data_IF_700678775186
#
_entry.id   IF_700678775186
#
_cell.length_a   1.000
_cell.length_b   1.000
_cell.length_c   1.000
_cell.angle_alpha   90.00
_cell.angle_beta   90.00
_cell.angle_gamma   90.00
#
_symmetry.space_group_name_H-M   'P 1'
#
loop_
_entity.id
_entity.type
_entity.pdbx_description
1 polymer ?
#
# COMPACT_ATOMS: atom_id res chain seq x y z
N UNK A 1 -42.41 -12.79 -37.97
CA UNK A 1 -41.60 -13.38 -36.79
C UNK A 1 -41.13 -14.92 -36.25
N UNK A 2 -42.73 -15.61 -36.36
CA UNK A 2 -42.46 -16.98 -36.24
C UNK A 2 -41.53 -17.84 -36.33
N UNK A 3 -41.23 -17.44 -37.77
CA UNK A 3 -40.14 -18.37 -39.13
C UNK A 3 -38.78 -18.13 -37.98
N UNK A 4 -38.45 -16.81 -37.57
CA UNK A 4 -37.14 -16.41 -36.91
C UNK A 4 -37.12 -17.06 -35.37
N UNK A 5 -37.73 -17.42 -34.65
CA UNK A 5 -38.00 -18.09 -34.04
C UNK A 5 -37.38 -19.99 -33.72
N UNK A 6 -38.32 -20.22 -35.15
CA UNK A 6 -37.79 -21.34 -35.50
C UNK A 6 -35.98 -21.78 -35.45
N UNK A 7 -35.76 -20.84 -36.36
CA UNK A 7 -34.22 -21.09 -36.80
C UNK A 7 -33.47 -20.85 -35.67
N UNK A 8 -33.42 -19.44 -35.04
CA UNK A 8 -33.25 -19.85 -33.36
C UNK A 8 -32.87 -20.80 -32.41
N UNK A 9 -34.05 -21.09 -32.22
CA UNK A 9 -34.22 -23.01 -31.59
C UNK A 9 -33.67 -23.56 -32.12
N UNK A 10 -33.27 -23.80 -33.67
CA UNK A 10 -33.17 -25.07 -34.02
C UNK A 10 -31.72 -24.68 -34.03
N UNK A 11 -30.63 -23.92 -33.88
CA UNK A 11 -29.43 -23.79 -33.95
C UNK A 11 -28.90 -24.12 -32.69
N UNK A 12 -29.87 -23.74 -32.01
CA UNK A 12 -29.56 -23.64 -30.27
C UNK A 12 -29.24 -25.42 -30.23
N UNK A 13 -30.63 -26.22 -30.28
CA UNK A 13 -30.62 -27.61 -30.41
C UNK A 13 -29.55 -28.03 -31.25
N UNK A 14 -29.15 -27.52 -32.06
CA UNK A 14 -27.56 -28.81 -32.61
C UNK A 14 -26.88 -28.12 -31.85
N UNK A 15 -26.47 -26.55 -31.55
CA UNK A 15 -25.28 -26.85 -31.05
C UNK A 15 -25.27 -27.26 -29.25
N UNK A 16 -26.12 -27.54 -28.85
CA UNK A 16 -26.39 -28.53 -27.42
C UNK A 16 -26.26 -29.75 -28.17
N UNK A 17 -26.94 -30.20 -29.20
CA UNK A 17 -26.27 -31.98 -29.89
C UNK A 17 -24.70 -32.02 -29.79
N UNK A 18 -24.24 -30.68 -30.13
CA UNK A 18 -22.56 -30.99 -30.56
C UNK A 18 -22.12 -30.88 -29.09
N UNK A 19 -22.61 -29.91 -28.42
CA UNK A 19 -21.48 -29.79 -27.47
C UNK A 19 -21.83 -30.86 -26.32
N UNK A 20 -22.98 -31.43 -26.76
CA UNK A 20 -23.43 -32.85 -25.48
C UNK A 20 -22.24 -34.24 -26.39
N UNK A 21 -22.45 -34.32 -27.78
CA UNK A 21 -21.80 -35.30 -28.26
C UNK A 21 -20.10 -35.03 -28.00
N UNK A 22 -19.95 -33.88 -27.94
CA UNK A 22 -18.37 -33.83 -27.88
C UNK A 22 -17.80 -33.90 -26.48
N UNK A 23 -18.87 -33.62 -25.40
CA UNK A 23 -19.00 -33.58 -23.78
C UNK A 23 -18.57 -35.33 -23.71
N UNK A 24 -20.03 -36.31 -24.34
CA UNK A 24 -19.85 -37.42 -23.79
C UNK A 24 -18.75 -38.40 -24.23
N UNK A 25 -18.02 -37.89 -25.16
CA UNK A 25 -16.48 -38.17 -25.73
C UNK A 25 -15.51 -38.53 -24.34
N UNK A 26 -15.67 -37.74 -23.46
CA UNK A 26 -14.96 -37.32 -22.48
C UNK A 26 -15.51 -37.76 -20.76
N UNK A 27 -16.73 -38.26 -20.63
CA UNK A 27 -17.68 -38.87 -19.74
C UNK A 27 -16.89 -40.37 -19.57
N UNK A 28 -16.01 -40.32 -18.65
CA UNK A 28 -15.47 -42.06 -18.48
C UNK A 28 -14.05 -42.08 -19.36
N UNK A 29 -13.79 -40.66 -19.67
CA UNK A 29 -11.82 -40.61 -20.28
C UNK A 29 -11.10 -40.41 -18.86
N UNK A 30 -10.53 -41.65 -18.50
CA UNK A 30 -9.51 -41.28 -17.65
C UNK A 30 -8.29 -40.64 -18.40
N UNK A 31 -7.99 -39.39 -17.54
CA UNK A 31 -6.49 -38.70 -18.31
C UNK A 31 -5.23 -39.37 -17.91
N UNK A 32 -5.34 -40.39 -19.14
CA UNK A 32 -3.85 -41.11 -19.62
C UNK A 32 -3.21 -40.25 -20.12
N UNK A 33 -1.89 -39.49 -19.65
CA UNK A 33 -0.92 -39.11 -20.76
C UNK A 33 0.00 -40.24 -20.11
N UNK A 34 0.64 -40.52 -21.22
CA UNK A 34 2.00 -41.91 -21.42
C UNK A 34 3.09 -40.79 -20.70
N UNK A 35 3.41 -40.78 -20.14
CA UNK A 35 4.76 -40.64 -19.15
C UNK A 35 5.41 -42.01 -19.33
N UNK A 36 6.63 -41.40 -19.61
CA UNK A 36 8.30 -42.37 -18.72
C UNK A 36 8.02 -42.22 -17.52
N UNK A 37 8.02 -43.24 -17.12
CA UNK A 37 7.92 -43.21 -15.27
C UNK A 37 9.03 -42.85 -14.94
N UNK A 38 8.72 -41.89 -14.07
CA UNK A 38 9.84 -40.80 -13.28
C UNK A 38 10.75 -41.43 -11.72
N UNK A 39 9.97 -42.75 -11.85
CA UNK A 39 11.22 -43.57 -10.83
C UNK A 39 12.82 -43.39 -11.46
N UNK A 40 13.19 -43.02 -12.48
CA UNK A 40 14.22 -42.85 -13.01
C UNK A 40 15.03 -41.69 -11.91
N UNK A 41 14.85 -40.82 -11.89
CA UNK A 41 15.30 -39.72 -10.94
C UNK A 41 15.83 -40.02 -10.03
N UNK A 42 17.20 -40.05 -9.90
CA UNK A 42 17.84 -40.86 -8.39
C UNK A 42 17.33 -40.13 -7.39
N UNK A 43 17.87 -40.17 -6.13
CA UNK A 43 17.27 -39.86 -5.03
C UNK A 43 18.31 -39.18 -5.11
N UNK A 44 18.43 -37.69 -3.87
CA UNK A 44 19.01 -36.66 -3.37
C UNK A 44 20.45 -37.20 -3.12
N UNK A 45 20.54 -38.32 -2.45
CA UNK A 45 21.78 -38.75 -1.86
C UNK A 45 22.65 -39.32 -2.96
N UNK A 46 21.55 -40.25 -3.72
CA UNK A 46 22.29 -41.08 -4.81
C UNK A 46 23.11 -39.96 -6.46
N UNK A 47 21.86 -38.79 -6.29
CA UNK A 47 22.68 -37.76 -7.25
C UNK A 47 24.08 -37.26 -6.81
N UNK A 48 23.59 -37.07 -5.28
CA UNK A 48 25.39 -36.32 -5.01
C UNK A 48 26.19 -37.61 -5.33
N UNK A 49 26.02 -38.88 -5.26
CA UNK A 49 27.32 -39.50 -5.56
C UNK A 49 27.25 -39.65 -6.89
N UNK A 50 26.41 -39.16 -7.63
CA UNK A 50 26.69 -39.44 -9.26
C UNK A 50 27.31 -38.31 -9.80
N UNK A 51 27.36 -36.84 -8.83
CA UNK A 51 27.61 -35.93 -8.96
C UNK A 51 29.38 -35.90 -9.15
N UNK A 52 30.02 -36.44 -8.02
CA UNK A 52 30.89 -36.96 -7.90
C UNK A 52 31.94 -37.64 -8.69
N UNK A 53 32.39 -36.72 -9.58
CA UNK A 53 33.34 -36.87 -10.54
C UNK A 53 32.95 -36.91 -12.34
N UNK A 54 32.10 -35.91 -12.60
CA UNK A 54 32.32 -35.26 -13.82
C UNK A 54 31.18 -33.62 -13.69
N UNK A 55 32.80 -33.00 -14.18
CA UNK A 55 31.70 -31.73 -14.41
C UNK A 55 31.27 -31.27 -15.19
N UNK A 56 30.66 -32.29 -16.07
CA UNK A 56 29.11 -32.02 -17.38
C UNK A 56 27.97 -32.40 -16.13
N UNK A 57 28.40 -33.17 -15.19
CA UNK A 57 26.78 -33.95 -14.61
C UNK A 57 25.92 -33.01 -14.24
N UNK A 58 26.85 -32.32 -13.44
CA UNK A 58 25.92 -30.88 -12.52
C UNK A 58 25.26 -30.13 -13.90
N UNK A 59 25.82 -30.04 -15.04
CA UNK A 59 25.26 -28.93 -16.72
C UNK A 59 24.65 -29.89 -16.98
N UNK A 60 24.11 -31.79 -16.96
CA UNK A 60 23.29 -32.36 -17.35
C UNK A 60 22.22 -32.51 -16.68
N UNK A 61 21.90 -33.10 -14.99
CA UNK A 61 21.11 -32.13 -14.18
C UNK A 61 20.58 -30.75 -14.03
N UNK A 62 20.72 -29.78 -14.46
CA UNK A 62 20.50 -28.60 -14.60
C UNK A 62 19.50 -28.23 -16.12
N UNK A 63 19.51 -29.67 -16.93
CA UNK A 63 19.31 -29.72 -18.31
C UNK A 63 18.52 -30.80 -18.21
N UNK A 64 18.08 -31.86 -17.04
CA UNK A 64 17.06 -33.04 -17.32
C UNK A 64 15.63 -32.96 -17.88
N UNK A 65 15.49 -32.45 -19.13
CA UNK A 65 13.72 -32.59 -19.55
C UNK A 65 13.22 -31.58 -19.12
N UNK A 66 13.29 -30.39 -18.67
CA UNK A 66 12.64 -29.32 -18.11
C UNK A 66 11.49 -28.68 -18.29
N UNK A 67 11.56 -28.85 -20.41
CA UNK A 67 10.01 -28.42 -20.88
C UNK A 67 9.29 -29.12 -21.43
N UNK A 68 9.16 -30.77 -21.33
CA UNK A 68 8.04 -31.80 -21.23
C UNK A 68 7.63 -32.09 -20.22
N UNK A 69 8.05 -32.12 -19.32
CA UNK A 69 8.02 -32.17 -17.84
C UNK A 69 6.83 -30.67 -17.39
N UNK A 70 7.58 -29.50 -17.53
CA UNK A 70 6.77 -28.21 -17.09
C UNK A 70 5.71 -28.11 -17.80
N UNK A 71 5.68 -28.13 -18.85
CA UNK A 71 4.43 -28.42 -19.74
C UNK A 71 3.21 -29.14 -19.23
N UNK A 72 3.50 -30.39 -18.89
CA UNK A 72 2.54 -31.32 -18.35
C UNK A 72 2.24 -30.63 -17.01
N UNK A 73 3.21 -30.24 -16.06
CA UNK A 73 2.58 -29.80 -14.59
C UNK A 73 1.95 -28.62 -14.89
N UNK A 74 2.08 -27.97 -15.77
CA UNK A 74 1.32 -26.71 -15.90
C UNK A 74 0.05 -26.90 -16.39
N UNK A 75 -0.16 -27.92 -17.32
CA UNK A 75 -1.59 -28.10 -17.60
C UNK A 75 -2.19 -28.38 -16.75
N UNK A 76 -1.49 -29.58 -15.69
CA UNK A 76 -2.11 -30.84 -14.71
C UNK A 76 -2.01 -29.97 -13.40
N UNK A 77 -1.68 -28.64 -13.18
CA UNK A 77 -1.25 -28.26 -11.71
C UNK A 77 -1.17 -28.84 -10.78
N UNK A 78 -0.01 -30.37 -11.25
CA UNK A 78 0.02 -30.96 -10.45
C UNK A 78 1.23 -32.10 -10.35
N UNK A 79 2.13 -32.21 -9.44
CA UNK A 79 3.14 -32.58 -9.62
C UNK A 79 3.73 -33.59 -8.50
N UNK A 80 2.49 -34.50 -8.26
CA UNK A 80 2.64 -35.68 -7.13
C UNK A 80 3.01 -37.10 -8.05
N UNK A 81 4.17 -37.30 -7.24
CA UNK A 81 4.27 -38.88 -7.51
C UNK A 81 3.00 -39.86 -7.15
N UNK A 82 3.44 -41.41 -7.55
CA UNK A 82 2.52 -42.11 -7.30
C UNK A 82 2.86 -42.37 -5.65
N UNK A 83 4.05 -41.93 -5.13
CA UNK A 83 4.03 -42.37 -3.49
C UNK A 83 3.58 -41.16 -2.80
N UNK A 84 2.89 -39.94 -3.39
CA UNK A 84 2.37 -38.52 -3.06
C UNK A 84 3.32 -37.42 -2.84
N UNK A 85 4.23 -38.31 -3.38
CA UNK A 85 5.65 -36.90 -2.98
C UNK A 85 6.17 -35.75 -4.11
N UNK A 86 6.52 -34.82 -4.36
CA UNK A 86 6.54 -33.50 -4.74
C UNK A 86 7.43 -34.04 -5.76
N UNK A 87 7.80 -33.71 -7.15
CA UNK A 87 8.68 -33.85 -7.97
C UNK A 87 9.44 -32.36 -8.01
N UNK A 88 8.75 -31.39 -7.56
CA UNK A 88 9.33 -29.91 -8.00
C UNK A 88 10.45 -30.13 -6.50
N UNK A 89 10.04 -30.01 -4.98
CA UNK A 89 10.61 -30.54 -4.08
C UNK A 89 11.52 -31.14 -3.67
N UNK A 90 11.59 -32.40 -4.42
CA UNK A 90 12.33 -33.45 -4.66
C UNK A 90 13.66 -32.84 -5.88
N UNK A 91 13.26 -32.23 -6.93
CA UNK A 91 14.27 -31.83 -7.69
C UNK A 91 14.75 -30.61 -7.19
N UNK A 92 14.55 -29.76 -6.61
CA UNK A 92 15.00 -28.29 -5.68
C UNK A 92 16.20 -29.03 -4.53
N UNK A 93 15.05 -29.59 -3.90
CA UNK A 93 16.47 -30.19 -2.88
C UNK A 93 17.58 -31.30 -3.32
N UNK A 94 17.98 -31.81 -5.05
CA UNK A 94 19.22 -32.66 -5.32
C UNK A 94 19.79 -31.24 -5.56
N UNK A 95 19.37 -30.21 -6.46
CA UNK A 95 19.97 -29.76 -7.46
C UNK A 95 20.30 -28.39 -6.63
N UNK A 96 20.05 -27.39 -5.80
CA UNK A 96 20.78 -26.58 -4.82
C UNK A 96 21.75 -27.17 -3.98
N UNK A 97 21.72 -28.37 -3.22
CA UNK A 97 22.76 -28.59 -2.62
C UNK A 97 24.18 -29.26 -3.73
N UNK A 98 23.68 -29.38 -4.85
CA UNK A 98 24.91 -29.73 -5.84
C UNK A 98 25.31 -28.50 -6.10
N UNK A 99 24.97 -27.33 -6.46
CA UNK A 99 25.47 -26.31 -6.59
C UNK A 99 24.33 -24.86 -6.52
N UNK A 100 24.81 -24.26 -4.95
CA UNK A 100 24.26 -23.49 -4.26
C UNK A 100 23.90 -22.36 -4.86
N UNK A 101 25.19 -21.79 -5.35
CA UNK A 101 25.34 -20.60 -6.14
C UNK A 101 24.69 -20.38 -7.50
N UNK A 102 24.01 -21.22 -8.00
CA UNK A 102 23.17 -21.63 -9.18
C UNK A 102 21.79 -20.60 -9.53
N UNK A 103 21.81 -19.26 -9.24
CA UNK A 103 20.89 -18.39 -9.11
C UNK A 103 19.49 -19.21 -9.74
N UNK A 104 19.51 -19.40 -11.12
CA UNK A 104 18.16 -19.64 -11.69
C UNK A 104 17.29 -21.09 -11.26
N UNK A 105 18.13 -21.85 -9.71
CA UNK A 105 17.13 -22.79 -9.17
C UNK A 105 16.47 -22.30 -8.65
N UNK A 106 16.89 -21.30 -7.63
CA UNK A 106 16.12 -20.38 -6.93
C UNK A 106 14.78 -19.39 -7.21
N UNK A 107 14.94 -19.23 -8.53
CA UNK A 107 14.25 -18.34 -9.29
C UNK A 107 12.85 -19.48 -9.60
N UNK A 108 13.49 -20.54 -10.91
CA UNK A 108 12.35 -21.56 -11.16
C UNK A 108 11.65 -22.07 -9.77
N UNK A 109 12.29 -22.60 -9.01
CA UNK A 109 11.53 -22.84 -7.91
C UNK A 109 10.46 -21.84 -7.46
N UNK A 110 10.56 -20.68 -7.09
CA UNK A 110 9.38 -19.98 -6.80
C UNK A 110 8.09 -19.69 -7.73
N UNK A 111 8.43 -19.80 -9.01
CA UNK A 111 7.78 -19.74 -10.21
C UNK A 111 7.07 -20.98 -10.44
N UNK A 112 7.75 -22.61 -9.90
CA UNK A 112 7.16 -23.39 -10.35
C UNK A 112 5.85 -23.88 -9.26
N UNK A 113 6.87 -24.07 -7.97
CA UNK A 113 5.78 -23.99 -6.54
C UNK A 113 5.01 -23.00 -6.52
N UNK A 114 4.94 -21.55 -6.59
CA UNK A 114 3.99 -20.69 -6.18
C UNK A 114 3.33 -20.35 -7.23
N UNK A 115 3.99 -20.08 -8.61
CA UNK A 115 3.17 -19.70 -9.37
C UNK A 115 2.07 -20.76 -10.41
N UNK A 116 2.71 -21.95 -10.25
CA UNK A 116 2.14 -22.94 -11.19
C UNK A 116 1.20 -24.02 -9.73
N UNK A 117 2.13 -23.96 -8.95
CA UNK A 117 1.51 -25.02 -7.91
C UNK A 117 0.88 -24.60 -6.50
N UNK A 118 0.31 -23.44 -6.15
CA UNK A 118 0.34 -22.28 -5.61
C UNK A 118 0.84 -22.75 -3.90
N UNK A 119 1.94 -23.64 -3.50
CA UNK A 119 2.74 -24.02 -2.73
C UNK A 119 3.53 -22.94 -2.41
N UNK A 120 3.31 -21.57 -1.85
CA UNK A 120 4.06 -20.55 -1.29
C UNK A 120 5.14 -20.95 0.48
N UNK A 121 4.37 -22.06 0.77
CA UNK A 121 5.36 -22.10 1.79
C UNK A 121 6.73 -23.01 1.04
N UNK A 122 6.59 -23.48 0.43
CA UNK A 122 7.98 -24.26 -0.28
C UNK A 122 8.92 -22.85 -1.11
N UNK A 123 8.27 -22.19 -1.86
CA UNK A 123 8.53 -21.14 -2.31
C UNK A 123 9.58 -20.52 -1.40
N UNK A 124 8.78 -19.93 0.23
CA UNK A 124 9.36 -19.45 1.26
C UNK A 124 10.41 -20.02 1.34
N UNK A 125 10.40 -21.41 1.53
CA UNK A 125 12.02 -22.29 2.14
C UNK A 125 12.75 -22.40 1.00
N UNK A 126 12.74 -22.25 -0.45
CA UNK A 126 13.66 -22.20 -1.52
C UNK A 126 14.04 -20.73 -1.64
N UNK A 127 13.45 -20.08 -1.63
CA UNK A 127 13.72 -18.24 -1.83
C UNK A 127 14.79 -17.79 -0.42
N UNK A 128 14.26 -18.45 0.87
CA UNK A 128 15.06 -17.91 1.67
C UNK A 128 16.56 -19.03 2.02
N UNK A 129 16.61 -19.86 1.60
CA UNK A 129 18.12 -20.55 0.96
C UNK A 129 18.51 -19.75 0.25
N UNK A 130 18.33 -19.17 -0.93
CA UNK A 130 18.40 -18.23 -2.13
C UNK A 130 19.16 -17.12 -1.07
N UNK A 131 18.69 -16.72 -0.41
CA UNK A 131 19.37 -15.45 0.34
C UNK A 131 20.15 -15.65 1.22
N UNK A 132 20.08 -17.43 1.60
CA UNK A 132 21.34 -17.28 2.56
C UNK A 132 22.73 -17.65 1.67
N UNK A 133 22.54 -18.61 0.71
CA UNK A 133 23.71 -19.31 -0.59
C UNK A 133 24.03 -17.77 -1.27
N UNK A 134 23.06 -16.70 -1.77
CA UNK A 134 23.44 -15.93 -2.74
C UNK A 134 22.92 -14.07 -1.85
N UNK A 135 23.72 -14.01 -1.11
CA UNK A 135 23.30 -12.72 0.24
C UNK A 135 23.16 -12.12 -1.18
N UNK A 136 24.12 -11.28 -2.23
CA UNK A 136 23.61 -10.32 -2.78
C UNK A 136 22.82 -9.93 -3.77
N UNK A 137 22.46 -11.20 -4.05
CA UNK A 137 21.15 -11.08 -5.05
C UNK A 137 20.22 -10.81 -4.93
N UNK A 138 19.76 -9.49 -5.27
CA UNK A 138 18.77 -8.55 -4.62
C UNK A 138 17.09 -8.94 -5.26
N UNK A 139 17.15 -9.73 -6.51
CA UNK A 139 15.91 -10.45 -7.43
C UNK A 139 15.52 -11.69 -6.14
N UNK A 140 16.43 -12.45 -5.61
CA UNK A 140 15.71 -13.60 -4.55
C UNK A 140 14.99 -12.90 -3.21
N UNK A 141 15.45 -11.85 -3.02
CA UNK A 141 14.90 -10.79 -1.60
C UNK A 141 13.99 -10.34 -2.02
N UNK A 142 13.51 -9.60 -3.45
CA UNK A 142 12.55 -9.38 -3.60
C UNK A 142 11.32 -10.34 -4.27
N UNK A 143 11.90 -11.39 -4.47
CA UNK A 143 10.41 -12.47 -4.15
C UNK A 143 10.18 -13.27 -2.99
N UNK A 144 10.98 -13.27 -1.91
CA UNK A 144 10.93 -13.78 -1.07
C UNK A 144 10.21 -12.31 -0.18
N UNK A 145 10.17 -11.15 -0.21
CA UNK A 145 9.45 -9.91 0.09
C UNK A 145 8.15 -10.18 -0.25
N UNK A 146 8.38 -10.12 -1.55
CA UNK A 146 6.93 -10.48 -2.67
C UNK A 146 5.99 -11.63 -1.88
N UNK A 147 6.50 -12.94 -1.67
CA UNK A 147 5.50 -14.04 -1.16
C UNK A 147 5.37 -13.86 0.41
N UNK A 148 6.18 -13.05 1.25
CA UNK A 148 5.30 -12.49 2.50
C UNK A 148 4.26 -12.06 2.25
N UNK A 149 4.38 -11.40 1.41
CA UNK A 149 3.10 -10.07 1.55
C UNK A 149 2.17 -10.73 0.56
N UNK A 150 1.98 -11.56 -0.50
CA UNK A 150 1.18 -11.40 -1.34
C UNK A 150 0.12 -12.73 -0.85
N UNK A 151 0.96 -13.85 -0.16
CA UNK A 151 -0.03 -14.51 0.82
C UNK A 151 0.39 -14.81 2.14
N UNK A 152 0.94 -14.46 2.22
CA UNK A 152 1.01 -14.62 4.12
C UNK A 152 0.88 -13.37 4.69
N UNK A 153 0.80 -12.43 4.44
CA UNK A 153 -0.09 -10.61 4.93
C UNK A 153 0.53 -10.36 5.99
N UNK A 154 1.99 -10.73 5.63
CA UNK A 154 3.21 -10.36 7.08
C UNK A 154 3.33 -9.26 7.48
N UNK A 155 3.06 -7.99 6.26
CA UNK A 155 2.56 -6.72 7.20
C UNK A 155 1.87 -6.27 7.69
N UNK A 156 0.48 -7.03 7.80
CA UNK A 156 -0.50 -7.14 9.36
C UNK A 156 -0.30 -7.82 10.28
N UNK A 157 0.34 -9.51 10.12
CA UNK A 157 0.38 -10.27 11.12
C UNK A 157 1.66 -9.96 11.33
N UNK A 158 2.79 -9.45 10.87
CA UNK A 158 4.27 -9.74 11.42
C UNK A 158 5.32 -8.21 11.00
N UNK A 159 4.42 -7.19 11.22
CA UNK A 159 4.93 -5.84 10.37
C UNK A 159 6.63 -5.87 10.85
N UNK A 160 7.04 -6.00 12.22
CA UNK A 160 8.52 -6.05 12.76
C UNK A 160 9.34 -6.86 11.75
N UNK A 161 9.05 -8.14 10.97
CA UNK A 161 9.77 -9.18 10.58
C UNK A 161 9.88 -8.71 9.44
N UNK A 162 8.68 -8.07 9.06
CA UNK A 162 8.39 -8.07 7.38
C UNK A 162 9.75 -6.54 7.37
N UNK A 163 9.45 -5.39 8.10
CA UNK A 163 10.75 -4.34 7.99
C UNK A 163 12.31 -4.55 8.59
N UNK A 164 12.26 -6.11 9.24
CA UNK A 164 13.88 -6.75 8.89
C UNK A 164 14.09 -6.99 7.87
N UNK A 165 13.16 -7.45 7.00
CA UNK A 165 13.64 -8.54 5.83
C UNK A 165 13.80 -7.40 4.45
N UNK A 166 12.76 -6.43 4.67
CA UNK A 166 13.39 -5.04 3.75
C UNK A 166 14.44 -4.09 3.89
N UNK A 167 14.59 -3.92 5.22
CA UNK A 167 15.85 -3.10 5.75
C UNK A 167 17.08 -4.38 5.65
N UNK A 168 17.11 -5.46 5.44
CA UNK A 168 18.10 -6.63 5.17
C UNK A 168 18.59 -6.55 3.21
N UNK A 169 17.19 -6.07 2.99
CA UNK A 169 17.27 -5.64 1.19
C UNK A 169 17.91 -4.54 0.98
N UNK A 170 17.52 -3.36 1.62
CA UNK A 170 17.80 -2.41 1.34
C UNK A 170 19.32 -2.31 1.66
N UNK A 171 19.93 -2.94 2.64
CA UNK A 171 21.91 -2.97 3.01
C UNK A 171 22.20 -4.13 1.75
N UNK A 172 22.08 -4.89 0.96
CA UNK A 172 22.22 -5.35 0.06
C UNK A 172 21.99 -5.18 -1.69
N UNK A 173 22.30 -3.89 -0.98
CA UNK A 173 21.39 -3.22 -2.93
C UNK A 173 22.17 -2.17 -2.90
N UNK A 174 23.50 -2.54 -4.41
CA UNK A 174 24.16 -1.85 -4.48
C UNK A 174 23.56 -0.24 -5.17
N UNK A 175 22.57 -0.57 -6.23
CA UNK A 175 22.20 0.15 -7.46
C UNK A 175 21.32 1.59 -6.28
N UNK A 176 21.46 2.70 -6.82
CA UNK A 176 20.96 3.62 -5.80
C UNK A 176 19.00 3.63 -6.50
N UNK A 177 18.89 2.85 -7.73
CA UNK A 177 17.59 2.72 -8.39
C UNK A 177 16.80 1.55 -7.45
N UNK A 178 17.78 0.72 -7.52
CA UNK A 178 17.29 -0.58 -6.54
C UNK A 178 17.03 -0.12 -5.04
N UNK A 179 17.79 0.78 -4.68
CA UNK A 179 17.25 1.28 -3.45
C UNK A 179 15.79 2.21 -3.37
N UNK A 180 15.74 2.60 -4.08
CA UNK A 180 15.04 3.58 -4.33
C UNK A 180 13.18 2.94 -4.54
N UNK A 181 13.64 1.44 -4.96
CA UNK A 181 12.72 0.62 -4.76
C UNK A 181 12.09 -0.33 -3.93
N UNK A 182 13.45 -0.50 -3.01
CA UNK A 182 13.00 -0.63 -1.27
C UNK A 182 11.94 -0.24 -1.21
N UNK A 183 13.00 1.21 -0.68
CA UNK A 183 12.02 2.29 0.16
C UNK A 183 10.36 2.42 -0.39
N UNK A 184 10.46 2.60 -1.94
CA UNK A 184 8.80 2.31 -2.61
C UNK A 184 7.60 0.92 -2.21
N UNK A 185 8.88 0.15 -1.75
CA UNK A 185 7.77 -1.25 -0.99
C UNK A 185 7.60 -0.41 0.37
N UNK A 186 8.69 -0.22 1.32
CA UNK A 186 8.44 -0.22 2.39
C UNK A 186 7.72 1.29 2.48
N UNK A 187 7.21 2.35 1.19
CA UNK A 187 6.46 3.03 1.80
C UNK A 187 4.96 2.76 1.15
N UNK A 188 4.78 1.80 -0.01
CA UNK A 188 3.41 1.07 -0.19
C UNK A 188 2.89 -0.06 0.69
N UNK A 189 3.83 -0.83 1.29
CA UNK A 189 3.12 -1.41 3.04
C UNK A 189 3.00 -0.90 3.92
N UNK A 190 4.18 0.65 4.06
CA UNK A 190 3.37 1.57 4.95
C UNK A 190 2.14 2.25 4.80
N UNK A 191 1.80 2.76 3.33
CA UNK A 191 0.24 3.06 2.79
C UNK A 191 -0.38 2.08 3.20
N UNK A 192 -0.59 0.65 3.57
CA UNK A 192 -1.51 -0.13 3.65
C UNK A 192 -1.29 -0.60 5.15
N UNK A 193 -0.61 -0.14 6.27
CA UNK A 193 -0.34 -0.45 7.04
C UNK A 193 -0.59 0.05 8.09
N UNK A 194 -0.26 1.76 7.72
CA UNK A 194 -0.25 3.10 8.60
C UNK A 194 -0.66 4.52 7.85
N UNK A 195 -2.07 3.99 7.15
CA UNK A 195 -2.56 4.88 6.49
C UNK A 195 -2.43 6.22 7.20
N UNK A 196 -1.37 7.37 6.61
CA UNK A 196 -1.33 8.55 7.19
C UNK A 196 0.12 8.63 7.87
N UNK A 197 0.53 7.83 8.46
CA UNK A 197 2.03 8.37 9.35
C UNK A 197 3.45 7.47 8.47
N UNK A 198 2.85 7.22 7.43
CA UNK A 198 3.67 6.21 6.54
C UNK A 198 5.40 7.76 6.07
N UNK A 199 5.21 8.71 6.24
CA UNK A 199 6.28 9.33 5.94
C UNK A 199 6.67 10.48 7.02
N UNK A 200 6.34 9.97 7.87
CA UNK A 200 6.23 10.60 9.28
C UNK A 200 7.85 10.61 9.86
N UNK A 201 8.50 9.78 10.24
CA UNK A 201 9.52 9.33 10.27
C UNK A 201 10.97 10.07 9.07
N UNK A 202 10.53 10.20 7.77
CA UNK A 202 11.40 10.91 7.08
C UNK A 202 11.08 12.20 7.28
N UNK A 203 9.71 13.08 7.29
CA UNK A 203 10.04 14.44 7.64
C UNK A 203 10.45 14.57 9.04
N UNK A 204 10.61 14.18 10.39
CA UNK A 204 10.69 14.09 11.24
C UNK A 204 12.36 14.32 11.04
N UNK A 205 13.20 13.54 10.31
CA UNK A 205 14.40 13.20 10.06
C UNK A 205 15.04 14.74 8.74
N UNK A 206 14.23 15.22 7.85
CA UNK A 206 14.05 16.40 7.44
C UNK A 206 14.21 17.64 8.04
N UNK A 207 12.82 17.23 9.64
CA UNK A 207 12.72 18.67 10.02
C UNK A 207 13.76 19.18 10.79
N UNK A 208 14.83 18.03 11.18
CA UNK A 208 15.75 18.35 11.68
C UNK A 208 16.70 19.19 11.11
N UNK A 209 17.09 18.92 9.75
CA UNK A 209 18.02 19.26 9.03
C UNK A 209 17.44 20.74 8.13
N UNK A 210 16.55 21.36 8.84
CA UNK A 210 15.63 22.65 8.44
C UNK A 210 15.59 23.86 9.13
N UNK A 211 16.58 25.02 9.49
CA UNK A 211 16.41 26.00 9.81
C UNK A 211 14.62 26.57 10.09
N UNK A 212 14.43 26.71 11.53
CA UNK A 212 13.09 27.52 11.81
C UNK A 212 12.94 28.61 10.88
N UNK A 213 11.50 28.97 10.18
CA UNK A 213 11.06 30.28 9.64
C UNK A 213 11.37 30.40 7.90
N UNK A 214 12.51 28.83 7.43
CA UNK A 214 12.73 28.98 6.20
C UNK A 214 11.72 28.66 5.85
N UNK A 215 11.83 28.63 3.77
CA UNK A 215 10.49 28.17 3.42
C UNK A 215 10.49 26.65 2.97
N UNK A 216 12.04 26.12 3.09
CA UNK A 216 11.98 24.43 3.24
C UNK A 216 11.44 24.25 4.67
N UNK A 217 12.25 24.80 6.12
CA UNK A 217 10.68 24.24 7.15
C UNK A 217 9.72 24.29 7.34
N UNK A 218 9.05 25.41 6.15
CA UNK A 218 7.21 25.73 6.36
C UNK A 218 6.84 24.47 5.29
N UNK A 219 7.67 23.91 4.34
CA UNK A 219 7.21 23.37 3.69
C UNK A 219 7.24 21.70 4.49
N UNK A 220 8.44 21.28 4.92
CA UNK A 220 8.49 19.71 5.58
C UNK A 220 7.73 20.23 6.97
N UNK A 221 7.49 21.24 7.51
CA UNK A 221 6.42 21.22 8.69
C UNK A 221 4.79 21.08 8.15
N UNK A 222 4.69 21.51 7.13
CA UNK A 222 3.38 21.73 6.65
C UNK A 222 3.18 20.37 6.05
N UNK A 223 4.34 19.20 5.52
CA UNK A 223 3.83 17.79 5.00
C UNK A 223 3.81 16.99 5.98
N UNK A 224 4.41 17.29 7.11
CA UNK A 224 4.14 16.42 8.27
C UNK A 224 2.75 16.92 9.40
N UNK A 225 2.77 18.26 9.17
CA UNK A 225 1.17 18.56 10.09
C UNK A 225 -0.29 17.54 8.69
N UNK A 226 -0.05 17.45 7.70
CA UNK A 226 -1.03 17.12 6.53
C UNK A 226 -0.86 15.21 6.62
N UNK A 227 0.30 15.03 6.98
CA UNK A 227 0.68 13.03 7.67
C UNK A 227 0.03 13.47 8.72
N UNK A 228 -0.07 13.97 9.61
CA UNK A 228 -0.68 13.80 11.14
C UNK A 228 -2.07 14.06 11.31
N UNK A 229 -2.36 15.12 10.19
CA UNK A 229 -4.23 15.34 9.78
C UNK A 229 -4.99 14.28 9.36
N UNK A 230 -4.24 13.27 8.49
CA UNK A 230 -4.97 12.52 7.68
C UNK A 230 -4.82 11.11 8.97
N UNK A 231 -3.37 11.24 9.91
CA UNK A 231 -3.72 9.87 10.58
C UNK A 231 -4.56 9.79 11.55
N UNK A 232 -4.90 11.68 12.19
CA UNK A 232 -5.54 11.54 13.46
C UNK A 232 -7.94 11.97 12.70
N UNK A 233 -7.62 11.89 11.01
CA UNK A 233 -8.64 11.84 10.64
C UNK A 233 -9.21 10.65 10.44
N UNK A 234 -8.44 9.62 10.57
CA UNK A 234 -9.04 8.16 10.42
C UNK A 234 -9.13 7.65 12.02
N UNK A 235 -7.81 8.11 12.44
CA UNK A 235 -8.32 7.53 14.45
C UNK A 235 -9.63 7.81 14.94
N UNK A 236 -9.82 9.21 14.72
CA UNK A 236 -11.38 9.85 15.19
C UNK A 236 -12.39 8.53 14.25
N UNK A 237 -11.67 8.66 13.00
CA UNK A 237 -13.87 7.96 12.20
C UNK A 237 -13.63 6.67 12.27
N UNK A 238 -12.64 6.05 12.61
CA UNK A 238 -12.69 4.25 13.32
C UNK A 238 -13.22 4.67 14.76
N UNK A 239 -12.72 5.74 15.73
CA UNK A 239 -13.37 5.78 17.08
C UNK A 239 -14.75 6.01 17.22
N UNK A 240 -15.26 7.33 16.07
CA UNK A 240 -16.87 7.01 16.15
C UNK A 240 -17.97 5.94 15.20
N UNK A 241 -16.98 5.13 14.75
CA UNK A 241 -17.66 3.80 14.34
C UNK A 241 -17.95 2.92 15.39
N UNK A 242 -17.17 2.63 16.23
CA UNK A 242 -17.33 1.90 17.65
C UNK A 242 -17.97 2.54 18.84
N UNK A 243 -18.50 3.85 18.40
CA UNK A 243 -19.52 4.57 19.38
C UNK A 243 -21.11 3.72 19.18
N UNK A 244 -22.12 3.52 19.93
CA UNK A 244 -23.09 3.14 19.75
C UNK A 244 -24.18 4.00 18.80
N UNK A 245 -24.78 3.82 17.73
CA UNK A 245 -25.12 4.77 16.68
C UNK A 245 -26.17 5.05 17.23
N UNK A 246 -26.84 5.45 18.26
CA UNK A 246 -27.61 6.54 19.48
C UNK A 246 -27.21 7.70 19.86
N UNK A 247 -25.74 7.33 19.78
CA UNK A 247 -24.82 8.99 20.60
C UNK A 247 -24.87 9.51 18.86
N UNK A 248 -26.04 10.29 18.71
CA UNK A 248 -26.42 11.90 17.81
C UNK A 248 -26.02 13.10 18.65
N UNK A 249 -24.55 13.40 17.44
CA UNK A 249 -24.01 14.26 17.92
C UNK A 249 -24.09 15.30 16.99
N UNK A 250 -25.12 15.67 17.04
CA UNK A 250 -25.70 16.95 16.09
C UNK A 250 -24.26 18.33 16.07
N UNK A 251 -23.55 18.86 17.12
CA UNK A 251 -22.86 20.10 17.36
C UNK A 251 -22.04 19.30 18.21
N UNK A 252 -20.84 18.98 18.42
CA UNK A 252 -19.49 18.60 18.72
C UNK A 252 -19.07 19.76 19.58
N UNK A 253 -19.15 19.32 21.22
CA UNK A 253 -19.49 20.40 21.90
C UNK A 253 -18.12 19.90 22.46
N UNK A 254 -17.30 19.98 23.94
CA UNK A 254 -16.08 19.88 24.36
C UNK A 254 -16.29 18.87 25.11
N UNK A 255 -17.42 18.65 25.09
CA UNK A 255 -18.06 16.80 25.98
C UNK A 255 -18.14 15.90 25.25
N UNK A 256 -18.10 15.72 23.88
CA UNK A 256 -18.50 15.04 23.14
C UNK A 256 -16.37 14.69 22.55
N UNK A 257 -16.37 16.17 22.75
CA UNK A 257 -14.46 15.12 22.35
C UNK A 257 -14.08 14.72 23.41
N UNK A 258 -14.09 14.24 24.62
CA UNK A 258 -14.17 13.24 25.38
C UNK A 258 -14.54 12.11 25.23
N UNK A 259 -15.78 11.77 24.62
CA UNK A 259 -15.85 10.20 24.13
C UNK A 259 -15.21 9.66 23.17
N UNK A 260 -14.75 10.83 22.22
CA UNK A 260 -13.72 10.37 21.21
C UNK A 260 -12.18 10.25 21.56
N UNK A 261 -11.74 11.14 22.15
CA UNK A 261 -10.45 11.19 23.01
C UNK A 261 -10.20 9.59 23.91
N UNK A 262 -10.50 8.67 24.65
CA UNK A 262 -10.56 7.88 25.28
C UNK A 262 -9.94 6.40 24.30
N UNK A 263 -11.01 6.08 23.70
CA UNK A 263 -10.95 5.22 22.67
C UNK A 263 -9.93 5.39 21.08
N UNK A 264 -9.43 6.45 21.23
CA UNK A 264 -8.19 7.04 20.16
C UNK A 264 -6.79 6.71 21.22
N UNK A 265 -7.30 7.09 22.40
CA UNK A 265 -5.76 6.74 23.71
C UNK A 265 -5.49 5.01 23.53
N UNK A 266 -6.54 4.23 23.83
CA UNK A 266 -6.41 3.23 23.72
C UNK A 266 -5.63 2.61 22.76
N UNK A 267 -6.18 3.42 21.46
CA UNK A 267 -5.77 2.81 20.09
C UNK A 267 -4.27 2.93 20.07
N UNK A 268 -3.94 4.58 20.15
CA UNK A 268 -2.38 4.79 19.92
C UNK A 268 -1.68 3.93 21.55
N UNK A 269 -1.75 3.54 22.41
CA UNK A 269 -1.27 2.33 23.53
C UNK A 269 -1.06 1.32 22.95
N UNK A 270 -1.84 0.88 22.09
CA UNK A 270 -1.96 -0.45 21.58
C UNK A 270 -0.59 -0.85 20.06
N UNK A 271 -0.30 0.76 20.03
CA UNK A 271 0.30 0.60 18.75
C UNK A 271 2.01 0.29 20.07
N UNK A 272 2.96 -0.51 18.41
CA UNK A 272 4.30 -0.87 19.25
C UNK A 272 4.73 0.56 19.54
N UNK A 273 6.15 0.89 19.95
CA UNK A 273 6.57 2.17 20.57
C UNK A 273 7.80 2.61 19.08
N UNK A 274 7.80 1.71 18.36
CA UNK A 274 8.39 3.01 16.99
C UNK A 274 7.71 3.48 16.01
N UNK A 275 6.00 3.60 16.20
CA UNK A 275 5.23 4.19 16.27
C UNK A 275 4.24 4.97 17.03
N UNK A 276 4.64 5.39 17.71
CA UNK A 276 4.42 6.13 18.48
C UNK A 276 4.85 7.89 17.92
N UNK A 277 3.70 8.86 17.21
CA UNK A 277 4.82 10.17 16.73
C UNK A 277 5.24 10.44 18.14
N UNK A 278 5.79 11.75 18.06
CA UNK A 278 6.54 12.28 19.10
C UNK A 278 5.39 12.60 20.03
N UNK A 279 5.53 12.89 21.37
CA UNK A 279 4.53 13.50 22.54
C UNK A 279 4.63 14.59 22.38
N UNK A 280 3.27 15.18 21.60
CA UNK A 280 3.07 16.43 20.89
C UNK A 280 2.61 16.54 20.04
N UNK A 281 2.45 15.20 19.03
CA UNK A 281 2.07 15.07 17.58
C UNK A 281 0.69 14.34 17.83
N UNK A 282 0.09 13.98 18.65
CA UNK A 282 -0.86 13.00 18.81
C UNK A 282 -2.22 14.11 18.73
N UNK A 283 -3.35 13.59 18.12
CA UNK A 283 -4.87 14.07 18.38
C UNK A 283 -5.29 14.32 19.59
N UNK A 284 -4.37 13.75 20.68
CA UNK A 284 -5.23 13.75 21.76
C UNK A 284 -3.82 14.25 22.99
N UNK A 285 -4.43 14.89 24.25
CA UNK A 285 -3.26 15.21 25.00
C UNK A 285 -4.28 14.57 26.56
N UNK A 286 -3.61 15.45 27.59
CA UNK A 286 -4.22 14.97 28.87
C UNK A 286 -4.50 16.51 29.32
N UNK A 287 -5.66 16.69 29.87
CA UNK A 287 -5.47 18.10 30.93
C UNK A 287 -5.50 18.19 31.94
N UNK A 288 -4.99 19.10 32.93
CA UNK A 288 -4.75 19.57 33.87
C UNK A 288 -5.67 18.34 35.09
N UNK A 289 -6.15 17.80 34.68
CA UNK A 289 -7.08 17.12 35.40
C UNK A 289 -6.84 15.68 35.50
N UNK A 290 -5.74 15.03 34.20
CA UNK A 290 -5.57 13.80 33.36
C UNK A 290 -6.48 13.20 32.81
N UNK A 291 -7.58 14.01 32.42
CA UNK A 291 -8.75 12.81 31.40
C UNK A 291 -7.71 13.86 29.59
N UNK A 292 -8.69 12.36 28.87
CA UNK A 292 -8.32 12.43 28.04
C UNK A 292 -8.94 13.25 27.19
N UNK A 293 -8.55 14.47 26.27
CA UNK A 293 -9.05 15.84 25.62
C UNK A 293 -8.62 15.57 23.93
N UNK A 294 -9.57 15.52 23.13
CA UNK A 294 -9.08 16.12 21.73
C UNK A 294 -8.62 17.26 21.73
N UNK A 295 -7.26 17.07 21.01
CA UNK A 295 -6.88 18.82 20.54
C UNK A 295 -7.91 18.97 19.29
N UNK A 296 -7.65 20.78 19.15
CA UNK A 296 -7.30 20.60 17.55
C UNK A 296 -6.50 20.32 16.75
N UNK A 297 -6.63 20.45 15.49
CA UNK A 297 -6.11 19.80 14.35
C UNK A 297 -4.81 20.52 14.33
N UNK A 298 -3.81 19.94 13.91
CA UNK A 298 -2.27 19.99 13.86
C UNK A 298 -2.08 21.39 13.53
N UNK A 299 -2.82 21.97 12.53
CA UNK A 299 -2.60 23.79 12.72
C UNK A 299 -3.36 24.45 13.67
N UNK A 300 -4.34 23.95 14.93
CA UNK A 300 -5.18 24.80 15.92
C UNK A 300 -6.22 25.07 15.85
N UNK A 301 -6.87 24.50 14.83
CA UNK A 301 -8.29 24.93 14.16
C UNK A 301 -9.24 23.89 14.52
N UNK A 302 -10.24 23.87 15.79
CA UNK A 302 -10.93 23.34 15.29
C UNK A 302 -11.58 22.15 14.13
N UNK A 303 -11.61 20.67 14.75
CA UNK A 303 -11.61 19.87 13.87
C UNK A 303 -13.27 20.09 13.40
N UNK A 304 -13.69 19.70 11.75
CA UNK A 304 -14.95 20.08 11.15
C UNK A 304 -15.58 18.51 10.97
N UNK A 305 -16.71 18.53 11.28
CA UNK A 305 -17.45 17.22 11.23
C UNK A 305 -18.78 17.43 9.31
N UNK A 306 -18.01 16.76 8.67
CA UNK A 306 -19.08 16.11 7.95
C UNK A 306 -20.25 15.89 7.56
N UNK A 307 -21.21 16.08 6.69
CA UNK A 307 -22.46 15.73 7.12
C UNK A 307 -22.36 13.82 6.76
N UNK A 308 -21.15 13.58 6.17
CA UNK A 308 -21.50 11.68 5.55
C UNK A 308 -20.53 11.34 7.23
N UNK A 309 -19.97 12.23 8.49
CA UNK A 309 -19.77 11.53 9.70
C UNK A 309 -18.12 11.59 9.32
N UNK A 310 -17.19 12.08 8.58
CA UNK A 310 -15.65 12.25 8.18
C UNK A 310 -15.63 13.36 9.13
N UNK A 311 -14.31 13.27 9.42
CA UNK A 311 -13.96 14.68 10.50
C UNK A 311 -13.00 14.95 9.15
N UNK A 312 -12.67 16.50 9.03
CA UNK A 312 -11.90 17.20 8.24
C UNK A 312 -11.33 18.52 8.94
N UNK A 313 -9.97 18.35 8.64
CA UNK A 313 -9.17 19.30 9.71
C UNK A 313 -9.35 20.60 8.62
N UNK A 314 -9.89 21.99 9.60
CA UNK A 314 -9.89 23.14 9.78
C UNK A 314 -9.28 23.90 9.12
N UNK A 315 -7.41 23.59 9.58
CA UNK A 315 -6.43 24.10 8.29
C UNK A 315 -6.31 23.56 7.28
N UNK A 316 -5.93 22.29 7.09
CA UNK A 316 -6.77 22.15 6.04
C UNK A 316 -7.38 22.45 4.71
N UNK A 317 -8.92 22.74 5.48
CA UNK A 317 -10.20 23.61 4.52
C UNK A 317 -9.05 24.73 4.31
N UNK A 318 -8.63 25.12 5.21
CA UNK A 318 -8.08 26.69 4.90
C UNK A 318 -7.26 26.52 3.94
N UNK A 319 -5.74 25.73 3.71
CA UNK A 319 -5.23 25.59 2.84
C UNK A 319 -6.01 25.44 1.36
N UNK A 320 -6.89 24.72 1.59
CA UNK A 320 -6.86 24.04 -0.26
C UNK A 320 -8.10 25.38 -0.46
N UNK A 321 -8.30 26.01 0.74
CA UNK A 321 -9.10 27.34 -0.22
C UNK A 321 -8.32 28.47 -0.11
N UNK A 322 -6.89 28.82 0.14
CA UNK A 322 -6.30 29.83 -0.78
C UNK A 322 -5.63 29.17 -2.08
N UNK A 323 -5.75 27.73 -2.05
CA UNK A 323 -5.45 27.28 -3.14
C UNK A 323 -6.66 27.86 -4.32
N UNK A 324 -7.23 27.31 -4.02
CA UNK A 324 -8.86 27.76 -4.47
C UNK A 324 -9.15 29.40 -5.22
N UNK A 325 -8.08 30.41 -4.26
CA UNK A 325 -8.40 31.36 -3.92
C UNK A 325 -7.39 31.82 -5.22
N UNK A 326 -6.35 31.26 -5.12
CA UNK A 326 -5.08 31.32 -6.24
C UNK A 326 -5.88 30.90 -7.58
N UNK A 327 -6.11 30.09 -7.70
CA UNK A 327 -6.94 29.92 -8.81
C UNK A 327 -8.16 30.91 -9.77
N UNK A 328 -8.77 30.88 -8.57
CA UNK A 328 -9.81 32.85 -8.94
C UNK A 328 -9.08 33.79 -9.41
N UNK A 329 -7.99 33.59 -8.45
CA UNK A 329 -6.74 34.89 -9.29
C UNK A 329 -6.35 34.69 -10.37
N UNK A 330 -6.15 34.10 -11.02
CA UNK A 330 -6.05 33.46 -12.39
C UNK A 330 -6.85 33.88 -13.33
N UNK A 331 -8.22 33.55 -12.99
CA UNK A 331 -9.35 33.72 -13.75
C UNK A 331 -9.44 35.19 -13.77
N UNK A 332 -9.27 35.86 -12.65
CA UNK A 332 -9.40 37.24 -12.45
C UNK A 332 -8.63 37.90 -13.64
N UNK A 333 -7.45 37.29 -13.67
CA UNK A 333 -6.55 37.79 -14.83
C UNK A 333 -6.82 37.93 -15.34
N UNK A 334 -7.44 37.10 -16.23
CA UNK A 334 -7.90 36.47 -17.66
C UNK A 334 -8.81 37.31 -17.83
N UNK A 335 -10.14 37.34 -17.30
CA UNK A 335 -11.46 37.97 -17.27
C UNK A 335 -11.18 39.56 -17.05
N UNK A 336 -9.96 40.36 -16.65
CA UNK A 336 -9.24 41.77 -16.47
C UNK A 336 -8.86 41.96 -17.89
N UNK A 337 -8.14 41.03 -18.66
CA UNK A 337 -7.19 40.85 -20.05
C UNK A 337 -8.25 41.07 -20.94
N UNK A 338 -9.80 40.48 -21.04
CA UNK A 338 -10.70 40.55 -21.77
C UNK A 338 -11.74 41.76 -21.67
N UNK A 339 -11.97 42.30 -20.22
CA UNK A 339 -12.57 43.48 -19.85
C UNK A 339 -12.12 44.93 -20.21
N UNK A 340 -10.71 44.62 -20.24
CA UNK A 340 -9.60 45.97 -20.13
C UNK A 340 -9.78 46.90 -19.02
N UNK A 341 -10.33 46.50 -17.79
CA UNK A 341 -10.36 47.39 -16.46
C UNK A 341 -10.64 46.43 -15.21
N UNK A 342 -9.70 46.89 -14.48
CA UNK A 342 -9.87 46.18 -12.77
C UNK A 342 -11.17 46.44 -12.17
N UNK A 343 -11.85 45.27 -11.50
CA UNK A 343 -12.77 45.39 -11.12
C UNK A 343 -12.00 46.39 -9.59
N UNK A 344 -13.38 46.75 -9.09
CA UNK A 344 -13.28 47.42 -7.65
C UNK A 344 -13.51 47.29 -6.69
N UNK A 345 -14.56 46.25 -6.87
CA UNK A 345 -15.57 45.85 -5.61
C UNK A 345 -15.22 44.17 -6.14
N UNK A 346 -15.61 42.88 -4.84
CA UNK A 346 -15.82 41.67 -5.38
C UNK A 346 -17.18 41.40 -5.69
N UNK A 347 -18.48 42.61 -5.76
CA UNK A 347 -19.81 42.60 -6.68
C UNK A 347 -18.78 42.72 -8.03
N UNK A 348 -18.20 43.52 -8.60
CA UNK A 348 -17.54 43.62 -9.99
C UNK A 348 -16.83 42.61 -10.61
N UNK A 349 -15.96 41.65 -9.15
CA UNK A 349 -15.22 40.43 -9.72
C UNK A 349 -16.20 39.10 -10.01
N UNK A 350 -17.32 39.25 -9.56
CA UNK A 350 -18.25 38.30 -9.93
C UNK A 350 -19.24 38.52 -11.00
N UNK A 351 -19.65 40.31 -11.29
CA UNK A 351 -20.10 40.48 -12.50
C UNK A 351 -19.01 40.26 -13.79
N UNK A 352 -17.25 40.46 -13.57
CA UNK A 352 -16.77 39.58 -14.85
C UNK A 352 -16.36 38.13 -15.10
N UNK A 353 -17.63 37.58 -13.93
CA UNK A 353 -17.50 35.92 -14.38
C UNK A 353 -16.37 35.01 -13.62
N UNK A 354 -15.90 35.49 -12.63
CA UNK A 354 -14.66 35.22 -11.68
C UNK A 354 -15.38 34.00 -10.44
N UNK A 355 -15.09 33.10 -10.19
CA UNK A 355 -15.57 32.39 -9.39
C UNK A 355 -14.85 32.52 -8.29
N UNK A 356 -15.62 33.23 -7.35
CA UNK A 356 -15.08 33.36 -5.82
C UNK A 356 -15.71 32.26 -5.07
N UNK A 357 -14.61 31.01 -4.62
CA UNK A 357 -15.07 29.69 -3.72
C UNK A 357 -15.40 30.83 -2.12
N UNK A 358 -16.07 29.78 -2.38
CA UNK A 358 -17.88 29.75 -0.95
C UNK A 358 -17.84 28.68 -0.79
N UNK A 359 -18.76 28.78 0.69
CA UNK A 359 -18.51 29.18 1.15
C UNK A 359 -16.96 29.39 1.66
N UNK A 360 -16.75 30.61 2.30
CA UNK A 360 -15.46 31.02 3.29
C UNK A 360 -15.26 30.24 4.76
N UNK A 361 -14.47 30.10 4.82
CA UNK A 361 -14.10 28.92 5.98
C UNK A 361 -13.97 29.82 7.64
N UNK A 362 -14.86 29.49 8.44
CA UNK A 362 -15.18 30.56 9.43
C UNK A 362 -14.06 31.27 9.86
N UNK A 363 -14.24 32.28 9.93
CA UNK A 363 -13.27 33.40 10.45
C UNK A 363 -12.47 33.90 9.61
N UNK A 364 -12.41 33.38 8.21
CA UNK A 364 -11.71 34.07 6.80
C UNK A 364 -12.88 35.33 6.69
N UNK A 365 -11.80 36.08 5.62
CA UNK A 365 -12.83 37.26 5.13
C UNK A 365 -12.17 37.49 3.68
N UNK A 366 -13.02 37.10 2.38
CA UNK A 366 -12.39 37.42 1.58
C UNK A 366 -12.17 39.11 1.04
N UNK A 367 -11.66 39.63 0.77
CA UNK A 367 -11.68 41.13 0.17
C UNK A 367 -10.50 40.47 -1.30
N UNK A 368 -10.71 41.87 -2.06
CA UNK A 368 -10.09 42.69 -3.31
C UNK A 368 -8.80 43.77 -2.30
N UNK A 369 -7.94 43.07 -2.11
CA UNK A 369 -6.62 44.04 -2.12
C UNK A 369 -5.58 44.10 -3.12
N UNK A 370 -6.41 45.43 -4.06
CA UNK A 370 -6.05 45.95 -5.15
C UNK A 370 -5.98 45.12 -6.63
N UNK A 371 -5.04 44.53 -7.15
CA UNK A 371 -5.39 43.88 -7.81
C UNK A 371 -5.65 42.05 -7.88
N UNK A 372 -5.39 41.64 -6.32
CA UNK A 372 -5.78 40.22 -6.04
C UNK A 372 -6.71 39.96 -4.93
N UNK A 373 -7.26 38.93 -5.23
CA UNK A 373 -8.62 38.59 -4.19
C UNK A 373 -7.64 37.79 -3.14
N UNK A 374 -7.35 38.08 -1.57
CA UNK A 374 -6.70 37.94 -0.70
C UNK A 374 -8.05 37.83 0.55
N UNK A 375 -7.73 36.52 1.23
CA UNK A 375 -8.35 35.60 2.38
C UNK A 375 -7.28 36.02 3.67
N UNK A 376 -8.16 36.98 4.53
CA UNK A 376 -7.49 36.96 5.71
C UNK A 376 -8.28 36.05 6.40
N UNK A 377 -7.66 35.52 7.54
CA UNK A 377 -7.64 34.54 8.31
C UNK A 377 -7.40 35.42 10.15
N UNK A 378 -8.48 35.16 10.69
CA UNK A 378 -8.43 35.26 12.61
C UNK A 378 -7.03 34.60 12.87
N UNK A 379 -6.00 34.38 13.58
CA UNK A 379 -5.30 33.65 14.55
C UNK A 379 -6.23 32.42 14.89
N UNK A 380 -5.56 31.41 14.94
CA UNK A 380 -6.01 29.96 15.26
C UNK A 380 -6.44 29.98 16.88
N UNK A 381 -7.31 29.30 17.38
CA UNK A 381 -7.77 29.33 18.76
C UNK A 381 -6.89 28.57 20.00
N UNK A 382 -6.46 27.91 19.43
CA UNK A 382 -5.33 27.39 19.78
C UNK A 382 -3.65 27.29 19.02
N UNK A 383 -2.75 26.95 19.49
CA UNK A 383 -1.18 26.85 19.24
C UNK A 383 -0.81 25.93 18.45
N UNK A 384 -0.58 25.94 17.02
CA UNK A 384 -0.55 24.75 16.00
C UNK A 384 0.01 23.66 16.93
N UNK A 385 0.37 22.39 16.43
CA UNK A 385 1.42 20.99 17.19
C UNK A 385 2.99 21.36 17.08
N UNK A 386 3.17 21.11 17.57
CA UNK A 386 4.88 21.51 18.00
C UNK A 386 5.50 19.99 17.66
N UNK A 387 5.93 20.26 16.10
CA UNK A 387 6.93 19.18 15.39
C UNK A 387 8.48 19.34 15.95
N UNK A 388 9.15 20.37 16.78
CA UNK A 388 10.22 20.24 17.18
C UNK A 388 9.55 20.51 18.67
N UNK A 389 10.85 19.88 18.81
CA UNK A 389 11.13 19.76 20.75
C UNK A 389 11.48 20.85 21.05
N UNK A 390 10.79 21.14 22.37
CA UNK A 390 11.22 22.42 23.01
C UNK A 390 12.60 22.73 23.08
N UNK A 391 13.22 23.81 23.10
CA UNK A 391 14.79 23.69 23.39
C UNK A 391 15.04 23.83 24.72
#
# INVERSE_FOLDING_TARGET
MLRTYFLILAILALAGILLGWNISRFVGAKAVIKTKELAFLPGPTTARVLALGQAATAAKLRWIDSFQFQQLVIDRKDDRLPDGSSVFVRLYDTLIPLDPLFLPFYQNAALNLSGILGRHGDELRYTGLGIHNLPYETKIRRMFASCLVAFFDFEERHPEILDAVLADWAAHESDANGRNQVWRWQQMMGNRAFDGLEQVPYWLEQLEHTTPGTSSAEFVEGALREQLSTYAQRAMSAALKELPQVVFLPNLQDETWQILAKPIAERIAALPATKIPPAGALPIIRDQAGRWRLRHDPWGWPWMRLIDGTFYPGGEFRRDFRGSLSRANQELLSAVKKAGRWPTTLAEVAELGVTIPAPTPAGGTVRLAGQVLVVEWTDPPEKPWPLRAAP
#
